data_IF_627214933881
#
_entry.id   IF_627214933881
#
_cell.length_a   1.000
_cell.length_b   1.000
_cell.length_c   1.000
_cell.angle_alpha   90.00
_cell.angle_beta   90.00
_cell.angle_gamma   90.00
#
_symmetry.space_group_name_H-M   'P 1'
#
loop_
_entity.id
_entity.type
_entity.pdbx_description
1 polymer ?
#
# COMPACT_ATOMS: atom_id res chain seq x y z
N UNK A 1 14.91 -22.66 11.65
CA UNK A 1 15.87 -23.22 12.71
C UNK A 1 14.89 -23.13 14.06
N UNK A 2 14.63 -24.04 15.06
CA UNK A 2 13.94 -23.95 16.05
C UNK A 2 14.43 -22.82 17.27
N UNK A 3 13.46 -21.58 17.37
CA UNK A 3 13.65 -20.65 18.10
C UNK A 3 13.84 -21.04 20.15
N UNK A 4 14.58 -21.16 20.39
CA UNK A 4 15.28 -20.76 22.07
C UNK A 4 13.59 -20.47 22.76
N UNK A 5 13.09 -19.62 22.76
CA UNK A 5 12.29 -18.97 23.13
C UNK A 5 11.12 -20.26 22.95
N UNK A 6 10.84 -20.62 21.81
CA UNK A 6 9.60 -21.36 21.83
C UNK A 6 9.71 -22.95 22.37
N UNK A 7 11.00 -23.34 22.31
CA UNK A 7 11.53 -24.82 22.73
C UNK A 7 11.73 -24.77 24.28
N UNK A 8 12.18 -23.52 24.88
CA UNK A 8 11.71 -23.22 26.89
C UNK A 8 10.17 -23.31 27.24
N UNK A 9 9.39 -22.70 26.39
CA UNK A 9 8.08 -22.56 26.55
C UNK A 9 7.05 -24.01 26.63
N UNK A 10 7.54 -24.68 25.45
CA UNK A 10 7.34 -25.43 24.92
C UNK A 10 7.29 -27.03 26.20
N UNK A 11 9.11 -26.87 26.50
CA UNK A 11 9.34 -28.23 27.43
C UNK A 11 8.96 -28.13 28.73
N UNK A 12 8.38 -26.67 29.12
CA UNK A 12 8.04 -26.78 30.64
C UNK A 12 6.51 -26.82 30.63
N UNK A 13 5.64 -26.44 29.56
CA UNK A 13 4.59 -27.02 29.88
C UNK A 13 4.44 -28.42 29.43
N UNK A 14 5.30 -29.11 28.85
CA UNK A 14 5.08 -30.53 28.36
C UNK A 14 5.49 -31.58 29.35
N UNK A 15 6.52 -30.90 30.17
CA UNK A 15 7.51 -31.51 31.75
C UNK A 15 6.28 -32.03 32.63
N UNK A 16 5.15 -30.22 32.42
CA UNK A 16 4.61 -30.63 33.51
C UNK A 16 3.29 -31.68 33.60
N UNK A 17 3.30 -32.30 32.49
CA UNK A 17 2.10 -33.02 32.51
C UNK A 17 2.57 -34.05 32.48
N UNK A 18 3.99 -34.24 32.05
CA UNK A 18 4.21 -36.17 31.89
C UNK A 18 5.12 -36.91 32.81
N UNK A 19 5.49 -35.75 33.85
CA UNK A 19 6.38 -36.05 35.07
C UNK A 19 7.49 -36.91 34.54
N UNK A 20 7.83 -37.12 33.20
CA UNK A 20 9.09 -37.29 32.36
C UNK A 20 10.44 -35.88 32.00
N UNK A 21 11.75 -36.16 31.97
CA UNK A 21 12.33 -34.99 31.69
C UNK A 21 11.95 -35.18 30.08
N UNK A 22 12.31 -34.07 29.39
CA UNK A 22 12.13 -33.35 27.93
C UNK A 22 13.12 -32.77 27.56
N UNK A 23 13.41 -33.16 26.29
CA UNK A 23 14.81 -32.53 26.00
C UNK A 23 14.26 -31.82 24.23
N UNK A 24 14.30 -31.09 24.07
CA UNK A 24 14.25 -30.59 22.87
C UNK A 24 15.48 -30.20 22.08
N UNK A 25 16.52 -31.04 20.83
CA UNK A 25 17.66 -30.78 19.94
C UNK A 25 17.27 -29.79 18.72
N UNK A 26 18.97 -29.28 18.57
CA UNK A 26 18.97 -28.87 17.38
C UNK A 26 19.10 -29.63 15.99
N UNK A 27 19.28 -29.75 14.90
CA UNK A 27 19.70 -30.50 13.67
C UNK A 27 21.01 -31.20 14.27
N UNK A 28 22.29 -30.92 15.17
CA UNK A 28 23.31 -31.47 15.39
C UNK A 28 23.42 -31.98 16.53
N UNK A 29 22.05 -32.33 17.75
CA UNK A 29 21.66 -33.24 18.43
C UNK A 29 22.28 -32.28 19.76
N UNK A 30 21.90 -31.13 19.28
CA UNK A 30 22.86 -30.30 20.69
C UNK A 30 21.49 -29.95 21.20
N UNK A 31 21.32 -29.96 22.96
CA UNK A 31 20.34 -29.79 23.66
C UNK A 31 19.77 -27.95 23.68
N UNK A 32 19.01 -27.31 23.22
CA UNK A 32 18.75 -26.28 23.28
C UNK A 32 17.74 -25.16 24.31
N UNK A 33 16.97 -26.68 24.49
CA UNK A 33 16.14 -26.13 26.12
C UNK A 33 15.70 -28.34 26.59
N UNK A 34 15.50 -28.22 27.53
CA UNK A 34 15.04 -29.27 28.46
C UNK A 34 14.26 -28.78 29.90
N UNK A 35 13.95 -30.00 30.70
CA UNK A 35 13.37 -30.08 31.72
C UNK A 35 14.44 -30.04 33.11
N UNK A 36 15.26 -30.42 32.85
CA UNK A 36 16.36 -30.32 33.46
C UNK A 36 17.70 -29.47 33.00
N UNK A 37 17.58 -28.31 33.71
CA UNK A 37 18.57 -27.05 33.24
C UNK A 37 19.98 -27.72 32.75
N UNK A 38 20.27 -28.58 33.63
CA UNK A 38 22.16 -29.70 33.82
C UNK A 38 22.04 -29.35 32.60
N UNK A 39 21.42 -30.50 31.61
CA UNK A 39 21.54 -31.02 30.42
C UNK A 39 21.47 -29.87 28.96
N UNK A 40 21.43 -28.63 29.36
CA UNK A 40 21.74 -27.73 28.28
C UNK A 40 23.16 -27.17 27.54
N UNK A 41 22.73 -27.75 26.20
CA UNK A 41 24.00 -27.48 25.48
C UNK A 41 24.75 -29.22 25.57
N UNK A 42 24.63 -29.95 26.01
CA UNK A 42 24.40 -31.61 25.61
C UNK A 42 24.41 -32.32 24.49
N UNK A 43 25.68 -32.93 24.00
CA UNK A 43 25.21 -33.15 22.37
C UNK A 43 24.64 -34.65 22.49
N UNK A 44 23.37 -35.22 22.09
CA UNK A 44 22.90 -36.60 22.11
C UNK A 44 23.23 -36.62 20.71
N UNK A 45 24.38 -38.27 20.21
CA UNK A 45 24.39 -38.38 19.02
C UNK A 45 23.19 -39.02 18.17
N UNK A 46 22.52 -39.99 19.43
CA UNK A 46 21.15 -40.78 18.96
C UNK A 46 20.19 -39.58 18.53
N UNK A 47 20.30 -38.39 18.94
CA UNK A 47 19.03 -37.60 18.46
C UNK A 47 19.52 -37.25 16.65
N UNK A 48 20.73 -37.16 16.52
CA UNK A 48 21.45 -37.16 15.20
C UNK A 48 21.31 -38.12 14.16
N UNK A 49 21.24 -39.05 14.80
CA UNK A 49 20.80 -40.25 13.95
C UNK A 49 19.50 -40.67 13.67
N UNK A 50 18.44 -40.43 14.56
CA UNK A 50 17.06 -40.35 14.52
C UNK A 50 16.24 -39.44 13.81
N UNK A 51 17.35 -38.21 13.21
CA UNK A 51 16.89 -37.12 12.60
C UNK A 51 17.82 -37.65 11.56
N UNK A 52 18.90 -38.25 10.86
CA UNK A 52 19.50 -38.37 9.70
C UNK A 52 18.62 -39.75 8.97
N UNK A 53 17.99 -40.78 9.87
CA UNK A 53 17.18 -41.75 9.73
C UNK A 53 15.42 -41.41 9.53
N UNK A 54 15.12 -40.19 10.15
CA UNK A 54 13.78 -39.97 10.19
C UNK A 54 12.93 -40.70 11.04
N UNK A 55 13.55 -41.81 11.50
CA UNK A 55 12.91 -42.56 12.31
C UNK A 55 12.99 -42.51 13.53
N UNK A 56 12.07 -43.00 15.00
CA UNK A 56 12.38 -42.76 16.11
C UNK A 56 12.95 -43.76 16.48
N UNK A 57 14.03 -43.72 17.62
CA UNK A 57 14.91 -44.38 18.38
C UNK A 57 14.18 -44.77 19.96
N UNK A 58 13.93 -46.06 20.14
CA UNK A 58 13.76 -46.45 21.07
C UNK A 58 15.41 -47.30 22.15
N UNK A 59 15.48 -46.02 23.23
CA UNK A 59 16.59 -46.65 24.05
C UNK A 59 15.89 -47.41 25.32
N UNK A 60 16.24 -48.66 25.74
CA UNK A 60 16.13 -49.56 26.77
C UNK A 60 17.45 -49.56 27.88
N UNK A 61 16.79 -50.27 28.74
CA UNK A 61 18.00 -50.29 30.49
C UNK A 61 18.90 -51.00 29.77
N UNK A 62 18.73 -51.92 28.88
CA UNK A 62 19.94 -53.23 27.82
C UNK A 62 20.32 -52.64 26.96
N UNK A 63 19.95 -51.61 26.58
CA UNK A 63 20.77 -50.72 25.20
C UNK A 63 21.27 -49.91 25.46
N UNK A 64 21.26 -49.19 26.57
CA UNK A 64 22.13 -47.55 26.87
C UNK A 64 23.32 -47.24 27.05
N UNK A 65 24.33 -48.39 26.76
CA UNK A 65 25.67 -48.23 26.44
C UNK A 65 26.25 -47.97 24.75
N UNK A 66 25.08 -48.88 24.29
CA UNK A 66 25.09 -49.04 22.41
C UNK A 66 24.65 -47.53 22.07
N UNK A 67 23.86 -46.75 22.76
CA UNK A 67 23.59 -45.95 22.38
C UNK A 67 23.92 -44.36 22.93
N UNK A 68 25.08 -44.89 23.92
CA UNK A 68 25.70 -43.69 24.27
C UNK A 68 25.31 -43.00 25.46
N UNK A 69 23.95 -43.45 26.13
CA UNK A 69 22.71 -42.88 26.96
C UNK A 69 22.94 -43.38 28.10
N UNK A 70 22.51 -42.44 29.20
CA UNK A 70 22.47 -42.76 30.46
C UNK A 70 21.31 -42.92 30.99
N UNK A 71 20.46 -42.70 30.36
CA UNK A 71 18.86 -43.37 30.96
C UNK A 71 17.65 -43.75 29.54
N UNK A 72 16.91 -44.94 30.06
CA UNK A 72 16.08 -45.07 28.87
C UNK A 72 15.58 -43.83 28.35
N UNK A 73 14.98 -43.64 27.23
CA UNK A 73 14.41 -43.16 26.53
C UNK A 73 13.51 -42.79 25.11
N UNK A 74 12.82 -42.45 24.27
CA UNK A 74 11.96 -42.44 23.37
C UNK A 74 12.63 -41.22 22.47
N UNK A 75 13.61 -41.37 21.85
CA UNK A 75 13.55 -40.24 20.80
C UNK A 75 12.83 -40.03 19.47
N UNK A 76 12.62 -38.93 18.92
CA UNK A 76 11.78 -38.65 17.63
C UNK A 76 12.27 -37.20 17.30
N UNK A 77 12.49 -37.51 15.77
CA UNK A 77 12.35 -36.24 14.84
C UNK A 77 11.18 -35.14 14.72
N UNK A 78 11.66 -33.99 14.84
CA UNK A 78 10.11 -33.19 14.76
C UNK A 78 11.08 -32.81 13.23
N UNK A 79 9.51 -32.73 12.45
CA UNK A 79 9.72 -32.36 11.19
C UNK A 79 8.54 -31.47 10.89
N UNK A 80 9.08 -30.81 9.71
CA UNK A 80 8.29 -29.74 8.81
C UNK A 80 8.34 -30.01 7.19
N UNK A 81 6.99 -30.17 6.70
CA UNK A 81 7.12 -30.19 5.11
C UNK A 81 8.69 -31.68 4.09
N UNK A 82 8.55 -32.46 5.20
CA UNK A 82 9.52 -33.59 4.99
C UNK A 82 11.05 -32.47 5.46
N UNK A 83 11.14 -31.68 6.13
CA UNK A 83 12.47 -31.18 6.44
C UNK A 83 12.63 -31.29 8.26
N UNK A 84 13.85 -31.91 8.95
CA UNK A 84 14.12 -32.07 9.88
C UNK A 84 14.54 -30.88 10.24
N UNK A 85 13.79 -30.23 11.90
CA UNK A 85 14.28 -29.49 12.90
C UNK A 85 14.90 -29.30 13.84
N UNK A 86 15.13 -31.15 14.50
CA UNK A 86 15.48 -30.94 15.73
C UNK A 86 15.16 -32.36 15.93
N UNK A 87 14.96 -33.03 17.09
CA UNK A 87 14.71 -34.16 18.00
C UNK A 87 13.84 -33.86 19.32
N UNK A 88 12.91 -34.48 19.54
CA UNK A 88 12.47 -34.40 20.97
C UNK A 88 12.78 -35.40 21.49
N UNK A 89 13.64 -35.72 22.76
CA UNK A 89 13.96 -36.66 24.04
C UNK A 89 13.03 -36.58 24.85
N UNK A 90 12.29 -38.03 25.05
CA UNK A 90 11.64 -37.99 26.35
C UNK A 90 12.29 -39.32 27.04
N UNK A 91 12.38 -38.60 28.78
CA UNK A 91 13.37 -40.07 29.43
C UNK A 91 12.28 -40.77 30.33
N UNK A 92 12.45 -42.14 29.90
CA UNK A 92 11.53 -43.28 30.83
C UNK A 92 11.65 -44.33 29.89
N UNK A 93 10.64 -45.61 30.03
CA UNK A 93 10.89 -46.76 30.12
C UNK A 93 9.90 -46.62 28.50
N UNK A 94 9.97 -47.60 27.07
CA UNK A 94 9.68 -46.83 25.76
C UNK A 94 8.38 -47.50 25.77
N UNK A 95 7.89 -48.47 26.82
CA UNK A 95 6.51 -48.94 26.32
C UNK A 95 5.40 -47.68 27.21
N UNK A 96 6.18 -47.15 28.32
CA UNK A 96 5.02 -46.09 29.09
C UNK A 96 4.84 -44.49 28.59
N UNK A 97 5.99 -44.20 27.75
CA UNK A 97 6.21 -42.94 26.99
C UNK A 97 6.08 -43.19 25.84
N UNK A 98 6.08 -44.18 24.83
CA UNK A 98 6.07 -44.21 23.67
C UNK A 98 4.70 -42.83 22.85
N UNK A 99 3.58 -43.57 23.32
CA UNK A 99 2.08 -42.35 22.95
C UNK A 99 2.24 -40.67 23.35
N UNK A 100 2.98 -40.87 24.59
CA UNK A 100 3.13 -39.27 25.05
C UNK A 100 4.23 -38.77 24.33
N UNK A 101 5.28 -39.67 23.31
CA UNK A 101 6.30 -38.75 23.11
C UNK A 101 5.73 -38.33 21.34
N UNK A 102 4.97 -39.28 20.94
CA UNK A 102 4.40 -38.96 19.98
C UNK A 102 3.33 -37.79 19.62
N UNK A 103 2.35 -37.98 20.89
CA UNK A 103 1.59 -36.73 20.53
C UNK A 103 2.15 -35.40 21.20
N UNK A 104 3.60 -35.47 22.08
CA UNK A 104 4.09 -34.19 21.47
C UNK A 104 4.60 -33.96 20.49
N UNK A 105 5.15 -34.81 19.90
CA UNK A 105 5.87 -34.70 18.69
C UNK A 105 4.91 -33.90 17.80
N UNK A 106 4.01 -34.56 17.65
CA UNK A 106 2.77 -33.79 17.04
C UNK A 106 2.56 -32.10 17.26
N UNK A 107 2.06 -31.98 18.18
CA UNK A 107 2.15 -30.85 18.79
C UNK A 107 3.61 -30.02 18.23
N UNK A 108 4.37 -30.45 18.80
CA UNK A 108 5.48 -29.81 18.72
C UNK A 108 5.78 -29.37 16.86
N UNK A 109 5.61 -30.33 16.47
CA UNK A 109 5.32 -30.24 14.99
C UNK A 109 4.32 -28.87 14.13
N UNK A 110 3.33 -29.40 15.13
CA UNK A 110 2.03 -28.33 14.45
C UNK A 110 2.55 -27.00 15.15
N UNK A 111 2.83 -26.45 16.20
CA UNK A 111 3.52 -24.57 16.56
C UNK A 111 4.78 -24.50 15.62
N UNK A 112 5.45 -25.49 15.57
CA UNK A 112 6.74 -25.15 14.24
C UNK A 112 6.09 -24.74 13.41
N UNK A 113 5.24 -25.49 12.36
CA UNK A 113 4.37 -25.02 11.21
C UNK A 113 3.61 -23.50 11.18
N UNK A 114 2.88 -23.59 12.44
CA UNK A 114 1.99 -22.21 12.89
C UNK A 114 3.49 -20.96 12.15
N UNK A 115 4.28 -21.22 13.37
CA UNK A 115 5.41 -20.23 12.98
C UNK A 115 6.26 -20.02 11.92
N UNK A 116 6.64 -20.93 11.43
CA UNK A 116 7.18 -20.84 9.88
C UNK A 116 5.89 -20.13 8.99
N UNK A 117 4.63 -20.59 8.91
CA UNK A 117 3.72 -19.93 8.06
C UNK A 117 3.64 -18.81 8.47
N UNK A 118 3.38 -17.75 9.41
CA UNK A 118 3.59 -16.52 9.89
C UNK A 118 4.33 -16.17 9.31
N UNK A 119 6.05 -16.42 9.81
CA UNK A 119 7.05 -15.94 9.34
C UNK A 119 7.03 -16.01 7.42
N UNK A 120 6.52 -16.52 6.62
CA UNK A 120 6.19 -16.43 5.51
C UNK A 120 5.01 -15.58 4.94
N UNK A 121 4.00 -15.81 5.58
CA UNK A 121 2.86 -14.45 5.50
C UNK A 121 4.05 -12.95 5.74
N UNK A 122 4.25 -12.77 6.66
CA UNK A 122 4.96 -11.77 7.10
C UNK A 122 6.11 -11.51 6.30
N UNK A 123 7.10 -11.88 5.88
CA UNK A 123 8.44 -11.80 4.65
C UNK A 123 7.05 -11.21 3.47
N UNK A 124 6.24 -12.45 2.83
CA UNK A 124 5.39 -11.48 1.69
C UNK A 124 5.05 -10.67 1.78
N UNK A 125 4.27 -10.01 2.68
CA UNK A 125 3.89 -8.82 3.25
C UNK A 125 4.81 -7.99 3.06
N UNK A 126 6.15 -7.86 3.51
CA UNK A 126 7.12 -6.82 3.35
C UNK A 126 7.83 -6.66 2.09
N UNK A 127 8.10 -7.96 1.37
CA UNK A 127 8.48 -8.26 0.16
C UNK A 127 7.01 -7.04 -0.71
N UNK A 128 6.07 -7.55 -0.98
CA UNK A 128 4.91 -6.95 -1.71
C UNK A 128 5.40 -4.97 -1.68
N UNK A 129 4.99 -4.83 -0.04
CA UNK A 129 4.93 -3.48 0.15
C UNK A 129 6.51 -2.78 0.14
N UNK A 130 7.95 -3.30 0.00
CA UNK A 130 9.48 -3.07 -0.49
C UNK A 130 9.21 -3.00 -1.85
N UNK A 131 8.54 -3.88 -3.05
CA UNK A 131 8.58 -4.11 -4.04
C UNK A 131 7.92 -2.74 -4.85
N UNK A 132 6.67 -2.47 -4.15
CA UNK A 132 5.44 -1.39 -4.29
C UNK A 132 6.10 -0.19 -4.22
N UNK A 133 6.74 0.17 -3.00
CA UNK A 133 8.03 0.91 -2.84
C UNK A 133 8.65 1.29 -3.94
N UNK A 134 9.31 0.45 -3.69
CA UNK A 134 10.78 0.41 -4.66
C UNK A 134 10.52 1.41 -6.50
N UNK A 135 9.04 0.53 -6.93
CA UNK A 135 8.17 1.03 -8.05
C UNK A 135 7.98 1.74 -8.21
N UNK A 136 7.07 2.94 -7.01
CA UNK A 136 6.74 4.42 -6.98
C UNK A 136 7.76 5.17 -6.46
N UNK A 137 9.02 5.30 -6.04
CA UNK A 137 9.87 5.99 -5.74
C UNK A 137 11.30 5.94 -6.26
N UNK A 138 11.25 4.75 -7.52
CA UNK A 138 12.64 4.87 -7.76
C UNK A 138 12.37 5.95 -9.57
N UNK A 139 13.31 6.60 -9.40
CA UNK A 139 13.55 7.37 -10.52
C UNK A 139 13.06 6.48 -12.40
N UNK A 140 13.80 5.42 -12.08
CA UNK A 140 13.63 4.66 -13.59
C UNK A 140 13.60 2.93 -12.87
N UNK A 141 12.01 2.84 -12.23
CA UNK A 141 11.83 1.14 -12.25
C UNK A 141 12.42 0.31 -13.70
N UNK A 142 13.06 -0.57 -13.43
CA UNK A 142 13.79 -1.07 -14.17
C UNK A 142 11.99 -2.46 -14.25
N UNK A 143 11.32 -2.33 -14.74
CA UNK A 143 9.97 -2.91 -14.50
C UNK A 143 10.04 -4.39 -15.22
N UNK A 144 10.92 -4.62 -16.21
CA UNK A 144 11.69 -5.74 -16.70
C UNK A 144 12.19 -7.01 -15.61
N UNK A 145 12.99 -6.07 -14.85
CA UNK A 145 13.31 -7.39 -12.90
C UNK A 145 12.17 -7.66 -12.53
N UNK A 146 11.23 -7.08 -12.30
CA UNK A 146 9.73 -7.41 -11.80
C UNK A 146 8.92 -8.36 -12.39
N UNK A 147 8.94 -8.78 -14.22
CA UNK A 147 8.53 -9.72 -14.96
C UNK A 147 9.14 -11.25 -14.25
N UNK A 148 10.25 -11.55 -13.77
CA UNK A 148 10.35 -12.90 -13.84
C UNK A 148 9.81 -13.17 -12.61
N UNK A 149 9.13 -14.40 -12.50
CA UNK A 149 8.74 -15.55 -12.12
C UNK A 149 8.31 -15.90 -10.55
N UNK A 150 9.32 -14.62 -9.67
CA UNK A 150 8.62 -14.60 -8.06
C UNK A 150 7.83 -13.26 -7.61
N UNK A 151 7.73 -12.90 -8.91
CA UNK A 151 6.99 -11.28 -8.81
C UNK A 151 5.47 -11.51 -9.40
N UNK A 152 5.29 -12.51 -10.25
CA UNK A 152 3.86 -12.64 -10.72
C UNK A 152 2.73 -13.23 -9.68
N UNK A 153 3.36 -14.23 -8.27
CA UNK A 153 2.46 -14.36 -7.51
C UNK A 153 2.26 -13.50 -5.99
N UNK A 154 2.90 -12.08 -6.45
CA UNK A 154 2.10 -11.18 -5.31
C UNK A 154 1.79 -10.02 -6.09
N UNK A 155 2.14 -9.72 -7.18
CA UNK A 155 1.29 -8.95 -7.99
C UNK A 155 1.02 -8.93 -9.50
N UNK A 156 -0.51 -8.96 -9.91
CA UNK A 156 -0.65 -9.78 -10.61
C UNK A 156 -0.42 -8.12 -11.92
N UNK A 157 0.34 -8.09 -13.18
CA UNK A 157 0.77 -7.28 -13.63
C UNK A 157 -0.42 -6.43 -14.77
N UNK A 158 -1.17 -7.33 -14.66
CA UNK A 158 -3.14 -7.21 -15.45
C UNK A 158 -3.81 -6.71 -15.20
N UNK A 159 -3.38 -6.21 -13.45
CA UNK A 159 -4.42 -5.69 -12.58
C UNK A 159 -4.57 -4.69 -12.68
N UNK A 160 -5.38 -3.67 -12.43
CA UNK A 160 -5.51 -2.34 -12.73
C UNK A 160 -5.90 -1.82 -11.13
N UNK A 161 -5.27 -0.78 -10.84
CA UNK A 161 -5.02 0.31 -10.01
C UNK A 161 -5.10 1.63 -9.54
N UNK A 162 -5.65 2.06 -8.42
CA UNK A 162 -6.15 3.64 -8.05
C UNK A 162 -5.40 3.67 -7.36
N UNK A 163 -4.19 4.67 -7.05
CA UNK A 163 -3.36 5.28 -6.00
C UNK A 163 -4.09 6.15 -5.06
N UNK A 164 -4.42 6.87 -4.07
CA UNK A 164 -4.49 7.57 -3.40
C UNK A 164 -3.41 8.29 -2.05
N UNK A 165 -3.02 9.25 -1.97
CA UNK A 165 -2.24 9.83 -1.33
C UNK A 165 -2.59 10.74 -0.23
N UNK A 166 -2.40 10.54 1.16
CA UNK A 166 -2.89 10.77 2.56
C UNK A 166 -1.54 11.94 2.81
N UNK A 167 -1.99 12.90 3.01
CA UNK A 167 -1.11 14.12 3.59
C UNK A 167 -1.40 14.28 4.66
N UNK A 168 -0.41 14.39 5.83
CA UNK A 168 -1.14 14.51 6.95
C UNK A 168 -0.87 16.01 7.62
N UNK A 169 -1.18 17.00 7.76
CA UNK A 169 -1.40 18.29 8.13
C UNK A 169 -1.33 18.44 9.26
N UNK A 170 -0.80 17.88 10.42
CA UNK A 170 -0.18 18.37 12.05
C UNK A 170 0.78 18.01 12.54
N UNK A 171 2.14 18.32 13.08
CA UNK A 171 3.03 17.94 13.77
C UNK A 171 2.26 17.30 14.78
N UNK A 172 1.25 17.31 15.84
CA UNK A 172 1.20 16.43 17.17
C UNK A 172 1.22 14.94 16.77
N UNK A 173 2.60 14.66 17.29
CA UNK A 173 2.09 13.21 17.61
C UNK A 173 1.07 12.19 18.33
N UNK A 174 0.16 12.84 18.71
CA UNK A 174 -0.88 11.98 19.34
C UNK A 174 -2.20 12.04 17.80
N UNK A 175 -2.35 13.20 17.63
CA UNK A 175 -2.61 13.05 15.85
C UNK A 175 -2.31 12.44 15.10
N UNK A 176 -1.61 12.56 14.81
CA UNK A 176 -0.49 11.12 13.84
C UNK A 176 -1.11 9.78 14.30
N UNK A 177 -0.50 9.45 15.60
CA UNK A 177 -1.18 8.15 15.79
C UNK A 177 -2.68 8.12 15.69
N UNK A 178 -3.77 8.91 15.45
CA UNK A 178 -4.82 8.29 15.57
C UNK A 178 -5.16 8.51 14.10
N UNK A 179 -4.71 9.45 13.06
CA UNK A 179 -4.55 9.27 11.82
C UNK A 179 -4.80 7.96 10.77
N UNK A 180 -3.06 7.70 11.84
CA UNK A 180 -2.79 6.01 11.66
C UNK A 180 -3.14 4.88 11.89
N UNK A 181 -4.05 5.05 13.16
CA UNK A 181 -4.42 3.58 13.43
C UNK A 181 -6.05 3.74 12.71
N UNK A 182 -6.57 5.23 12.36
CA UNK A 182 -7.66 5.20 11.54
C UNK A 182 -7.30 4.55 10.56
N UNK A 183 -6.21 4.83 9.35
CA UNK A 183 -5.60 4.12 8.11
C UNK A 183 -5.25 2.40 8.13
N UNK A 184 -4.53 2.28 9.29
CA UNK A 184 -4.76 0.59 9.52
C UNK A 184 -6.06 -0.14 9.53
N UNK A 185 -6.61 0.80 9.86
CA UNK A 185 -8.17 0.18 10.21
C UNK A 185 -9.01 -0.09 8.92
N UNK A 186 -9.01 1.00 8.02
CA UNK A 186 -9.26 1.03 6.96
C UNK A 186 -8.58 -0.34 5.57
N UNK A 187 -9.71 -1.31 6.19
CA UNK A 187 -9.41 -2.89 5.98
C UNK A 187 -10.26 -3.01 4.33
N UNK A 188 -9.81 -2.57 3.31
CA UNK A 188 -10.63 -3.43 1.86
C UNK A 188 -9.67 -4.37 1.39
N UNK A 189 -10.36 -5.45 1.29
CA UNK A 189 -9.67 -6.85 0.87
C UNK A 189 -8.75 -6.77 -0.36
N UNK A 190 -7.53 -7.17 -0.60
CA UNK A 190 -6.96 -6.63 -1.60
C UNK A 190 -6.03 -5.49 -1.73
N UNK A 191 -6.23 -4.42 -0.79
CA UNK A 191 -5.51 -3.23 -0.85
C UNK A 191 -3.96 -2.90 0.01
N UNK A 192 -3.19 -1.95 -0.48
CA UNK A 192 -2.18 -1.94 0.32
C UNK A 192 -1.83 -0.25 1.13
N UNK A 193 -1.11 -0.55 1.80
CA UNK A 193 -0.80 0.87 2.07
C UNK A 193 0.68 1.08 2.52
N UNK A 194 1.09 1.82 1.98
CA UNK A 194 2.42 2.26 2.02
C UNK A 194 2.71 3.47 3.20
N UNK A 195 3.36 3.35 4.00
CA UNK A 195 3.93 4.60 4.86
C UNK A 195 5.34 5.20 4.45
N UNK A 196 4.76 6.22 3.62
CA UNK A 196 6.11 7.06 2.88
C UNK A 196 7.01 7.92 4.24
N UNK A 197 6.25 8.42 4.84
CA UNK A 197 6.59 9.18 5.95
C UNK A 197 5.88 9.39 6.88
N UNK A 198 6.34 9.67 8.56
CA UNK A 198 5.31 10.09 9.65
C UNK A 198 3.84 10.97 9.41
N UNK A 199 4.40 11.50 8.00
CA UNK A 199 2.61 12.75 7.31
C UNK A 199 2.06 12.25 6.34
N UNK A 200 2.83 10.71 5.29
CA UNK A 200 2.56 10.32 4.31
C UNK A 200 2.23 9.14 3.81
N UNK A 201 1.20 8.90 3.78
CA UNK A 201 0.48 7.51 3.17
C UNK A 201 0.35 7.01 2.10
N UNK A 202 0.35 6.03 1.37
CA UNK A 202 -0.23 5.72 -0.05
C UNK A 202 -1.16 4.47 0.25
N UNK A 203 -2.24 4.79 -0.70
CA UNK A 203 -3.07 3.95 -0.37
C UNK A 203 -3.21 3.03 -2.01
N UNK A 204 -3.46 2.00 -1.74
CA UNK A 204 -3.15 1.51 -3.82
C UNK A 204 -4.59 0.35 -3.40
N UNK A 205 -5.43 0.63 -4.53
CA UNK A 205 -6.82 0.42 -4.69
C UNK A 205 -6.54 -1.00 -5.24
N UNK A 206 -7.09 -1.72 -5.09
CA UNK A 206 -6.78 -2.76 -6.50
C UNK A 206 -8.29 -2.94 -7.49
N UNK A 207 -8.66 -2.51 -8.05
CA UNK A 207 -9.90 -2.77 -8.84
C UNK A 207 -10.21 -3.53 -10.38
N UNK A 208 -11.20 -4.16 -10.88
CA UNK A 208 -11.43 -4.70 -12.02
C UNK A 208 -12.73 -4.21 -12.99
N UNK A 209 -12.97 -2.55 -12.26
CA UNK A 209 -14.35 -1.46 -12.92
C UNK A 209 -13.35 -1.06 -13.57
N UNK A 210 -14.68 -0.01 -14.04
CA UNK A 210 -14.14 1.31 -15.38
C UNK A 210 -13.21 2.31 -14.61
N UNK A 211 -13.00 2.55 -15.52
CA UNK A 211 -12.33 4.57 -15.31
C UNK A 211 -13.27 5.17 -15.01
N UNK A 212 -13.30 6.52 -13.67
CA UNK A 212 -14.46 7.31 -13.40
C UNK A 212 -14.90 6.92 -12.90
N UNK A 213 -15.81 5.66 -12.25
CA UNK A 213 -16.42 4.75 -11.40
C UNK A 213 -15.76 4.52 -10.40
N UNK A 214 -14.59 3.97 -10.52
CA UNK A 214 -13.57 3.46 -8.94
C UNK A 214 -13.34 4.70 -8.98
N UNK A 215 -13.12 5.84 -9.21
CA UNK A 215 -11.94 7.18 -8.69
C UNK A 215 -13.39 7.68 -7.38
N UNK A 216 -14.20 7.55 -8.01
CA UNK A 216 -15.63 8.10 -7.49
C UNK A 216 -16.29 6.93 -6.07
N UNK A 217 -16.28 5.59 -6.56
CA UNK A 217 -16.31 5.00 -5.61
C UNK A 217 -15.49 4.95 -4.61
N UNK A 218 -13.93 5.35 -4.56
CA UNK A 218 -13.02 5.34 -3.21
C UNK A 218 -12.89 6.78 -2.81
N UNK A 219 -13.42 7.89 -3.52
CA UNK A 219 -13.57 9.31 -2.86
C UNK A 219 -14.76 9.16 -2.06
N UNK A 220 -15.63 8.35 -2.29
CA UNK A 220 -16.94 7.89 -1.60
C UNK A 220 -16.61 7.29 -0.40
N UNK A 221 -16.01 6.40 -0.42
CA UNK A 221 -15.09 5.37 0.49
C UNK A 221 -14.67 6.05 1.55
N UNK A 222 -13.78 6.94 1.01
CA UNK A 222 -12.40 7.53 1.59
C UNK A 222 -13.72 8.66 2.94
N UNK A 223 -14.46 9.42 2.26
CA UNK A 223 -15.46 10.24 2.41
C UNK A 223 -16.04 9.68 4.20
N UNK A 224 -16.69 8.10 3.61
CA UNK A 224 -17.34 7.92 5.20
C UNK A 224 -16.71 7.17 5.88
N UNK A 225 -15.50 6.83 5.16
CA UNK A 225 -14.95 6.39 6.23
C UNK A 225 -13.87 6.85 7.17
N UNK A 226 -13.75 8.33 6.67
CA UNK A 226 -12.92 9.13 8.03
C UNK A 226 -13.27 9.76 9.07
N UNK A 227 -12.97 9.25 9.77
CA UNK A 227 -12.87 10.17 11.20
C UNK A 227 -12.90 11.94 11.29
N UNK A 228 -13.16 12.44 12.14
CA UNK A 228 -13.27 13.85 12.54
C UNK A 228 -11.46 14.39 12.33
N UNK A 229 -10.29 12.97 12.99
CA UNK A 229 -9.22 13.15 12.81
C UNK A 229 -8.58 13.36 11.22
N UNK A 230 -9.10 12.65 10.63
CA UNK A 230 -8.81 12.31 9.10
C UNK A 230 -9.22 13.71 8.12
N UNK A 231 -10.80 14.25 8.61
CA UNK A 231 -11.28 15.20 7.77
C UNK A 231 -10.67 17.03 8.19
N UNK A 232 -10.54 16.93 9.45
CA UNK A 232 -9.47 18.27 10.13
C UNK A 232 -8.20 18.06 9.94
N UNK A 233 -7.30 17.10 9.30
CA UNK A 233 -6.06 17.26 9.82
C UNK A 233 -5.19 16.43 8.31
N UNK A 234 -6.40 16.13 7.42
CA UNK A 234 -5.36 15.16 6.25
C UNK A 234 -6.08 16.23 4.68
N UNK A 235 -5.17 15.97 3.79
CA UNK A 235 -5.32 15.93 2.64
C UNK A 235 -5.07 15.11 1.71
N UNK A 236 -6.28 14.15 1.03
CA UNK A 236 -6.23 13.35 0.19
C UNK A 236 -6.56 13.65 -1.66
N UNK A 237 -5.36 12.90 -1.75
CA UNK A 237 -5.42 13.22 -3.25
C UNK A 237 -5.40 11.89 -3.94
N UNK A 238 -6.79 11.35 -4.99
CA UNK A 238 -7.35 10.21 -5.37
C UNK A 238 -6.68 10.18 -7.32
N UNK A 239 -5.59 9.60 -7.97
CA UNK A 239 -5.42 9.57 -9.02
C UNK A 239 -5.96 8.78 -10.07
N UNK A 240 -5.58 8.16 -11.02
CA UNK A 240 -6.51 8.01 -12.26
C UNK A 240 -6.43 6.10 -11.63
N UNK A 241 -7.61 5.79 -12.09
CA UNK A 241 -7.45 4.34 -12.88
C UNK A 241 -7.22 3.50 -13.73
N UNK A 242 -6.08 3.05 -13.91
CA UNK A 242 -4.67 2.59 -14.92
C UNK A 242 -4.71 1.45 -14.36
N UNK A 243 -3.73 0.56 -15.60
CA UNK A 243 -3.76 -0.80 -16.03
C UNK A 243 -2.06 -1.09 -15.54
N UNK A 244 -1.60 -1.83 -15.14
CA UNK A 244 -0.41 -2.76 -14.78
C UNK A 244 0.37 -1.81 -13.56
N UNK A 245 2.06 -2.24 -13.92
CA UNK A 245 2.74 -1.12 -13.06
C UNK A 245 2.99 -0.02 -13.79
N UNK A 246 3.37 0.36 -15.00
CA UNK A 246 2.88 1.82 -15.46
C UNK A 246 1.88 2.37 -14.90
N UNK A 247 0.70 1.89 -15.08
CA UNK A 247 -0.51 2.51 -14.63
C UNK A 247 -0.32 3.15 -12.70
N UNK A 248 -0.06 2.02 -12.12
CA UNK A 248 0.67 1.98 -10.96
C UNK A 248 0.98 3.70 -10.70
N UNK A 249 2.14 3.63 -11.52
CA UNK A 249 3.22 4.75 -11.43
C UNK A 249 2.57 5.91 -12.10
N UNK A 250 1.43 5.70 -12.90
CA UNK A 250 0.61 7.13 -13.41
C UNK A 250 0.25 8.01 -12.44
N UNK A 251 -0.68 6.63 -12.11
CA UNK A 251 -1.45 7.11 -11.15
C UNK A 251 -1.25 7.77 -9.91
N UNK A 252 -0.38 7.22 -9.33
CA UNK A 252 0.47 7.85 -7.93
C UNK A 252 1.41 9.22 -8.28
N UNK A 253 1.58 9.70 -10.16
CA UNK A 253 2.05 11.04 -10.36
C UNK A 253 1.15 11.42 -10.80
N UNK A 254 -0.15 11.19 -11.02
CA UNK A 254 -1.34 12.46 -10.58
C UNK A 254 -1.97 12.82 -9.59
N UNK A 255 -1.76 12.06 -8.06
CA UNK A 255 -1.36 12.39 -6.95
C UNK A 255 -0.84 13.60 -6.26
N UNK A 256 0.35 13.41 -7.28
CA UNK A 256 1.79 14.45 -7.05
C UNK A 256 1.30 15.63 -7.58
N UNK A 257 0.88 15.86 -8.66
CA UNK A 257 0.51 16.83 -9.50
C UNK A 257 -0.70 17.26 -8.83
N UNK A 258 -1.62 16.69 -8.73
CA UNK A 258 -3.25 17.45 -8.03
C UNK A 258 -2.37 17.65 -6.85
N UNK A 259 -1.79 17.49 -6.06
CA UNK A 259 -1.07 17.93 -4.40
C UNK A 259 -0.48 19.21 -4.79
N UNK A 260 0.46 19.23 -6.08
CA UNK A 260 1.24 20.38 -6.08
C UNK A 260 0.11 22.07 -6.58
N UNK A 261 -0.89 21.37 -7.34
CA UNK A 261 -1.90 22.23 -7.99
C UNK A 261 -2.96 22.97 -6.07
N UNK A 262 -2.66 22.13 -5.68
CA UNK A 262 -3.92 22.26 -4.25
C UNK A 262 -3.27 22.84 -3.87
N UNK A 263 -1.86 22.62 -3.18
CA UNK A 263 -0.58 23.60 -2.17
C UNK A 263 -0.66 25.10 -2.76
N UNK A 264 -0.74 25.47 -4.40
CA UNK A 264 -0.90 26.55 -5.23
C UNK A 264 -1.75 27.50 -4.24
N UNK A 265 -2.82 26.52 -4.87
CA UNK A 265 -4.42 27.27 -4.61
C UNK A 265 -4.87 27.66 -2.49
N UNK A 266 -3.50 27.06 -2.21
CA UNK A 266 -3.94 27.13 -0.64
C UNK A 266 -4.90 26.02 0.04
N UNK A 267 -5.30 24.73 -0.59
CA UNK A 267 -6.23 23.95 0.05
C UNK A 267 -4.94 22.93 0.21
N UNK A 268 -5.37 22.77 2.13
CA UNK A 268 -4.45 21.97 2.70
C UNK A 268 -5.63 20.82 3.43
N UNK A 269 -6.84 21.06 3.07
CA UNK A 269 -7.52 19.88 3.55
C UNK A 269 -8.79 19.37 2.81
N UNK A 270 -8.98 18.59 3.17
CA UNK A 270 -10.39 17.18 1.88
C UNK A 270 -10.04 16.74 1.19
N UNK A 271 -10.62 15.71 0.23
CA UNK A 271 -10.62 14.58 -0.73
C UNK A 271 -10.70 15.13 -1.76
N UNK A 272 -9.90 14.83 -3.13
CA UNK A 272 -9.97 15.52 -4.02
C UNK A 272 -9.42 14.50 -5.55
N UNK A 273 -10.27 14.50 -5.97
CA UNK A 273 -9.69 13.54 -7.29
C UNK A 273 -9.38 14.17 -8.85
N UNK A 274 -8.08 13.41 -9.10
CA UNK A 274 -7.28 14.01 -10.18
C UNK A 274 -8.31 13.75 -11.71
N UNK A 275 -9.30 13.15 -11.66
CA UNK A 275 -10.07 13.88 -13.02
C UNK A 275 -11.26 14.93 -12.45
N UNK A 276 -11.79 15.24 -11.41
CA UNK A 276 -12.34 16.52 -11.30
C UNK A 276 -11.52 17.86 -11.08
N UNK A 277 -10.06 18.11 -11.34
CA UNK A 277 -8.76 18.47 -11.75
C UNK A 277 -8.42 18.36 -12.94
N UNK A 278 -8.43 17.72 -14.07
CA UNK A 278 -7.56 16.97 -15.35
C UNK A 278 -6.78 18.21 -15.67
N UNK A 279 -7.79 18.82 -16.02
CA UNK A 279 -7.04 20.10 -17.44
C UNK A 279 -6.55 21.34 -16.26
N UNK A 280 -7.07 21.68 -15.34
CA UNK A 280 -5.82 22.22 -14.11
C UNK A 280 -4.42 22.01 -13.91
N UNK A 281 -4.33 20.47 -13.75
CA UNK A 281 -3.15 20.09 -13.37
C UNK A 281 -2.41 20.18 -14.54
N UNK A 282 -3.00 19.58 -15.85
CA UNK A 282 -2.47 19.95 -17.16
C UNK A 282 -1.43 21.37 -17.06
N UNK A 283 -2.69 22.18 -16.74
CA UNK A 283 -2.12 23.75 -17.09
C UNK A 283 -1.27 24.25 -16.09
N UNK A 284 -1.04 23.81 -14.97
CA UNK A 284 -0.15 24.01 -13.85
C UNK A 284 1.08 23.28 -14.52
N UNK A 285 1.24 22.00 -14.90
CA UNK A 285 2.20 21.47 -15.40
C UNK A 285 3.50 21.80 -16.33
N UNK A 286 2.57 22.50 -17.32
CA UNK A 286 2.97 23.20 -18.63
C UNK A 286 3.46 24.60 -18.05
N UNK A 287 2.95 24.80 -17.08
CA UNK A 287 2.70 27.15 -16.90
C UNK A 287 4.44 27.39 -16.95
N UNK A 288 5.21 26.51 -16.26
CA UNK A 288 6.78 27.22 -16.21
C UNK A 288 7.40 26.63 -17.84
N UNK A 289 6.62 25.73 -18.49
CA UNK A 289 7.84 25.23 -19.92
C UNK A 289 8.17 26.55 -20.61
N UNK A 290 9.05 26.08 -21.13
CA UNK A 290 9.52 27.99 -22.48
C UNK A 290 8.58 27.58 -23.19
N UNK A 291 7.76 26.80 -23.97
CA UNK A 291 6.76 26.37 -24.80
C UNK A 291 5.30 27.70 -24.57
N UNK A 292 5.23 28.05 -23.36
CA UNK A 292 3.67 28.60 -23.18
C UNK A 292 4.62 30.61 -22.76
N UNK A 293 5.87 30.84 -22.92
CA UNK A 293 6.51 31.85 -22.93
C UNK A 293 6.41 32.58 -24.36
N UNK A 294 6.39 31.28 -25.46
CA UNK A 294 5.86 31.41 -26.55
C UNK A 294 4.81 32.24 -27.23
N UNK A 295 3.52 31.34 -26.33
CA UNK A 295 2.07 31.89 -26.75
C UNK A 295 1.70 32.85 -25.93
N UNK A 296 1.01 33.77 -26.98
CA UNK A 296 0.24 34.93 -26.28
C UNK A 296 -1.10 34.66 -25.61
N UNK A 297 -1.18 33.36 -24.65
CA UNK A 297 -2.59 32.68 -24.62
C UNK A 297 -2.70 34.05 -22.77
N UNK A 298 -1.74 33.89 -21.92
CA UNK A 298 -2.28 34.98 -20.93
C UNK A 298 -2.49 36.19 -21.53
N UNK A 299 -1.49 36.62 -22.23
CA UNK A 299 -1.74 37.94 -22.55
C UNK A 299 -3.22 38.13 -23.62
N UNK A 300 -3.57 37.30 -24.27
CA UNK A 300 -5.15 37.36 -25.21
C UNK A 300 -6.16 37.48 -23.51
N UNK A 301 -6.18 36.39 -22.66
CA UNK A 301 -6.78 36.63 -21.85
C UNK A 301 -7.08 37.78 -21.28
N UNK A 302 -5.50 38.44 -20.79
CA UNK A 302 -5.01 40.10 -20.29
C UNK A 302 -6.00 41.37 -20.61
N UNK A 303 -5.64 41.20 -22.25
CA UNK A 303 -6.82 41.71 -23.38
C UNK A 303 -8.13 41.81 -23.31
N UNK A 304 -8.67 40.34 -22.41
CA UNK A 304 -10.15 40.53 -22.38
C UNK A 304 -10.48 41.14 -21.20
N UNK A 305 -9.98 40.75 -19.90
CA UNK A 305 -10.29 41.23 -18.87
C UNK A 305 -10.21 42.69 -18.29
N UNK A 306 -9.07 43.70 -19.39
CA UNK A 306 -8.98 44.77 -19.43
C UNK A 306 -9.60 45.52 -20.28
N UNK A 307 -10.54 45.04 -21.15
CA UNK A 307 -11.32 45.57 -22.37
C UNK A 307 -12.14 45.99 -21.47
N UNK A 308 -12.30 47.68 -21.67
CA UNK A 308 -13.40 48.61 -20.77
C UNK A 308 -13.15 48.88 -19.52
N UNK A 309 -14.36 49.54 -18.45
CA UNK A 309 -13.82 49.95 -16.86
C UNK A 309 -14.35 48.30 -16.42
N UNK A 310 -15.26 47.55 -16.59
CA UNK A 310 -16.16 47.03 -16.17
C UNK A 310 -15.70 45.32 -16.51
N UNK A 311 -14.48 44.31 -16.32
CA UNK A 311 -14.45 43.25 -16.57
C UNK A 311 -15.44 42.36 -17.19
N UNK A 312 -16.36 43.19 -18.00
CA UNK A 312 -17.65 42.40 -18.07
C UNK A 312 -17.34 40.75 -19.28
N UNK A 313 -16.43 41.20 -19.89
CA UNK A 313 -16.20 40.37 -21.18
C UNK A 313 -15.54 38.80 -20.46
N UNK A 314 -14.53 39.35 -19.30
CA UNK A 314 -14.09 37.95 -18.57
C UNK A 314 -14.96 37.38 -17.82
N UNK A 315 -15.96 38.12 -17.20
CA UNK A 315 -17.71 37.70 -16.61
C UNK A 315 -18.38 36.88 -18.00
N UNK A 316 -18.58 37.81 -18.52
CA UNK A 316 -19.39 36.70 -19.93
C UNK A 316 -18.53 35.77 -20.30
N UNK A 317 -17.38 35.08 -20.37
CA UNK A 317 -16.50 34.10 -20.75
C UNK A 317 -16.62 32.90 -19.67
N UNK A 318 -16.27 32.96 -18.25
CA UNK A 318 -16.67 32.55 -17.11
C UNK A 318 -17.59 31.91 -17.16
N UNK A 319 -19.19 32.63 -16.84
CA UNK A 319 -20.37 32.34 -17.35
C UNK A 319 -20.68 31.46 -18.53
N UNK A 320 -20.10 31.47 -19.38
CA UNK A 320 -20.22 30.78 -21.21
C UNK A 320 -19.46 29.20 -20.54
N UNK A 321 -18.53 29.55 -19.89
CA UNK A 321 -17.81 28.09 -19.75
C UNK A 321 -18.86 27.26 -18.56
N UNK A 322 -18.95 27.85 -17.37
CA UNK A 322 -19.83 27.39 -16.60
C UNK A 322 -20.99 26.86 -17.11
N UNK A 323 -21.83 27.35 -18.41
CA UNK A 323 -23.01 27.05 -18.81
C UNK A 323 -22.62 26.33 -20.23
N UNK A 324 -21.13 25.43 -20.14
CA UNK A 324 -20.70 24.75 -21.25
C UNK A 324 -21.34 24.73 -22.57
N UNK A 325 -20.84 26.33 -22.90
CA UNK A 325 -21.20 27.02 -24.42
C UNK A 325 -22.62 27.16 -24.31
N UNK A 326 -23.66 27.22 -23.23
CA UNK A 326 -25.23 27.22 -23.52
C UNK A 326 -25.35 28.46 -23.92
N UNK A 327 -25.94 29.39 -25.04
CA UNK A 327 -26.42 30.77 -25.08
C UNK A 327 -27.34 30.94 -24.11
N UNK A 328 -28.51 30.41 -24.13
CA UNK A 328 -29.92 30.57 -23.55
C UNK A 328 -29.50 30.67 -22.32
N UNK A 329 -28.61 29.41 -21.50
CA UNK A 329 -28.28 29.58 -20.29
C UNK A 329 -27.69 30.65 -20.05
N UNK A 330 -26.49 31.33 -20.42
CA UNK A 330 -25.75 31.95 -19.92
C UNK A 330 -26.11 33.07 -20.30
N UNK A 331 -26.97 33.71 -20.78
CA UNK A 331 -27.49 34.97 -21.00
C UNK A 331 -28.64 35.34 -19.70
N UNK A 332 -29.49 33.92 -19.31
CA UNK A 332 -30.48 33.87 -18.35
C UNK A 332 -29.76 34.13 -17.06
N UNK A 333 -28.53 33.35 -16.76
CA UNK A 333 -27.67 33.63 -15.59
C UNK A 333 -26.75 35.10 -15.45
N UNK A 334 -26.61 35.59 -16.85
CA UNK A 334 -25.53 37.10 -16.85
C UNK A 334 -27.10 38.20 -16.75
N UNK A 335 -28.29 37.73 -16.78
CA UNK A 335 -29.61 38.57 -16.62
C UNK A 335 -29.31 39.81 -18.14
N UNK A 336 -29.17 39.03 -19.30
CA UNK A 336 -28.64 39.98 -20.42
C UNK A 336 -29.65 39.16 -21.30
N UNK A 337 -29.50 40.04 -22.14
CA UNK A 337 -30.37 39.51 -23.77
C UNK A 337 -29.44 39.03 -24.64
N UNK A 338 -30.08 38.01 -25.01
CA UNK A 338 -29.00 36.78 -26.16
C UNK A 338 -28.47 37.55 -27.03
N UNK A 339 -29.09 38.69 -27.43
CA UNK A 339 -28.54 39.53 -28.64
C UNK A 339 -26.45 40.10 -27.98
N UNK A 340 -27.16 40.55 -26.64
CA UNK A 340 -26.29 41.28 -25.85
C UNK A 340 -24.99 40.06 -25.78
N UNK A 341 -25.21 39.42 -25.20
CA UNK A 341 -24.05 37.89 -25.11
C UNK A 341 -23.63 37.63 -26.25
N UNK A 342 -23.99 37.42 -27.41
CA UNK A 342 -23.47 37.41 -29.13
C UNK A 342 -22.67 38.83 -29.18
N UNK A 343 -23.18 39.83 -28.72
CA UNK A 343 -22.13 40.80 -29.10
C UNK A 343 -21.08 40.45 -28.35
N UNK A 344 -21.08 40.56 -27.34
CA UNK A 344 -19.83 40.06 -26.27
C UNK A 344 -18.83 39.10 -26.70
N UNK A 345 -19.51 37.62 -27.03
CA UNK A 345 -18.85 36.90 -27.65
C UNK A 345 -18.23 36.86 -28.72
N UNK A 346 -18.66 37.78 -29.52
CA UNK A 346 -17.68 38.16 -30.85
C UNK A 346 -16.74 39.47 -30.59
N UNK A 347 -16.78 40.65 -29.34
CA UNK A 347 -15.86 41.31 -29.01
C UNK A 347 -14.74 40.62 -28.92
N UNK A 348 -15.14 39.19 -28.04
CA UNK A 348 -13.96 38.18 -27.95
C UNK A 348 -12.89 37.59 -28.94
N UNK A 349 -13.60 37.36 -29.81
CA UNK A 349 -13.46 36.74 -30.89
C UNK A 349 -12.64 38.16 -31.66
N UNK A 350 -12.88 39.40 -31.92
CA UNK A 350 -12.59 40.32 -32.54
C UNK A 350 -10.81 40.60 -31.64
N UNK A 351 -10.80 40.64 -30.31
CA UNK A 351 -9.58 40.84 -29.37
C UNK A 351 -8.80 39.88 -29.59
N UNK A 352 -9.06 38.18 -29.30
CA UNK A 352 -8.19 37.49 -29.62
C UNK A 352 -7.82 36.52 -30.52
N UNK A 353 -8.94 36.86 -31.73
CA UNK A 353 -8.83 36.25 -33.16
C UNK A 353 -9.26 34.85 -33.00
N UNK A 354 -9.86 34.01 -31.49
CA UNK A 354 -10.62 32.82 -31.02
C UNK A 354 -11.66 32.94 -31.25
N UNK A 355 -12.43 32.09 -32.06
CA UNK A 355 -14.20 32.17 -31.89
C UNK A 355 -14.70 31.26 -31.27
N UNK A 356 -15.45 32.05 -30.36
CA UNK A 356 -16.10 30.91 -29.05
C UNK A 356 -16.98 30.05 -28.95
N UNK A 357 -17.70 29.99 -30.54
CA UNK A 357 -18.58 29.29 -31.25
C UNK A 357 -17.58 28.10 -31.83
N UNK A 358 -16.50 28.01 -31.64
CA UNK A 358 -15.66 26.79 -32.60
C UNK A 358 -14.70 26.36 -31.36
N UNK A 359 -14.43 24.46 -31.59
CA UNK A 359 -13.96 23.90 -30.48
C UNK A 359 -12.65 24.58 -30.32
N UNK A 360 -12.20 24.66 -31.48
CA UNK A 360 -10.20 25.21 -31.09
C UNK A 360 -10.75 26.40 -30.09
N UNK A 361 -11.40 27.65 -30.40
CA UNK A 361 -11.48 29.13 -29.97
C UNK A 361 -11.87 28.77 -28.39
N UNK A 362 -12.68 27.37 -28.45
CA UNK A 362 -13.29 27.23 -26.45
C UNK A 362 -12.12 27.23 -25.93
N UNK A 363 -11.49 25.79 -26.76
CA UNK A 363 -10.52 25.18 -26.04
C UNK A 363 -9.28 26.16 -25.49
N UNK A 364 -8.67 26.96 -26.59
CA UNK A 364 -7.85 28.04 -26.16
C UNK A 364 -7.95 29.24 -25.42
N UNK A 365 -9.29 29.47 -25.59
CA UNK A 365 -9.78 30.16 -24.61
C UNK A 365 -9.88 30.33 -22.96
N UNK A 366 -10.37 29.06 -22.87
CA UNK A 366 -10.37 27.69 -21.09
C UNK A 366 -9.04 27.86 -20.83
N UNK A 367 -7.70 27.60 -21.60
CA UNK A 367 -6.92 27.01 -21.29
C UNK A 367 -6.02 28.31 -20.98
N UNK A 368 -6.43 29.52 -21.65
CA UNK A 368 -6.06 31.12 -21.53
C UNK A 368 -6.75 31.67 -20.39
N UNK A 369 -7.43 31.56 -19.67
CA UNK A 369 -8.28 31.27 -18.16
C UNK A 369 -7.77 30.95 -17.26
N UNK A 370 -7.39 29.60 -17.57
CA UNK A 370 -6.92 28.93 -16.56
C UNK A 370 -5.21 29.15 -16.12
N UNK A 371 -4.66 29.32 -17.23
CA UNK A 371 -3.16 30.05 -16.67
C UNK A 371 -3.30 31.89 -16.41
N UNK A 372 -3.98 32.23 -16.35
CA UNK A 372 -4.11 33.22 -16.16
C UNK A 372 -4.40 33.35 -14.30
N UNK A 373 -5.50 32.32 -13.84
CA UNK A 373 -5.89 32.35 -12.83
C UNK A 373 -5.11 31.79 -11.80
N UNK A 374 -3.69 31.11 -12.90
CA UNK A 374 -2.42 30.37 -11.90
C UNK A 374 -1.18 31.46 -11.56
N UNK A 375 -1.76 32.80 -12.62
CA UNK A 375 -0.38 33.42 -12.51
C UNK A 375 -0.70 34.87 -11.65
N UNK A 376 -2.18 34.63 -10.85
CA UNK A 376 -2.13 35.81 -10.47
C UNK A 376 -3.34 35.61 -9.12
#
# INVERSE_FOLDING_TARGET
>A
MIKKQWAEKFVKQAAGVLKSNIYITNRSGQVISASNQQSLGEIYPTAVLSIQRNLPIEVEEDNLKFWNMTFPAVITPIKYKNESYGAIIVSGHPNDIRTHTRLIKINAEYVIAQDIERENDFNQVLSRTQMLSHILFSDHPDIQKYNRNHFKAQLDLDDSFVVATVYINTSSKSKLKKVRDTLENWRLPHDDIIKVSPQEYLLIFKSNQHRGETEREIKTFIEKSSDENIQEHSLITIGTFESGIRGLVQSHSNCKHLKLLLDEMNITIGVFCYLDYELEVICHTIQDTPFLNQYSLISNYERIIHFGEDNYLGETLEAYFNNHGKLLKTANDLFIHRNTLNYRLKKIHEITKWDPHTVDGIVLLRLAQILYQHQH
#
